data_IF_294563426732
#
_entry.id   IF_294563426732
#
_cell.length_a   1.000
_cell.length_b   1.000
_cell.length_c   1.000
_cell.angle_alpha   90.00
_cell.angle_beta   90.00
_cell.angle_gamma   90.00
#
_symmetry.space_group_name_H-M   'P 1'
#
loop_
_entity.id
_entity.type
_entity.pdbx_description
1 polymer ?
#
# COMPACT_ATOMS: atom_id res chain seq x y z
N UNK A 1 -11.82 20.44 -5.96
CA UNK A 1 -11.28 21.78 -5.68
C UNK A 1 -11.06 22.37 -4.47
N UNK A 2 -10.97 21.22 -3.26
CA UNK A 2 -10.17 21.66 -1.82
C UNK A 2 -9.06 21.53 -2.34
N UNK A 3 -8.17 20.77 -2.78
CA UNK A 3 -6.94 20.21 -3.02
C UNK A 3 -6.51 21.91 -3.70
N UNK A 4 -6.97 22.10 -4.94
CA UNK A 4 -6.16 23.15 -5.35
C UNK A 4 -6.44 24.62 -4.69
N UNK A 5 -7.50 24.63 -3.93
CA UNK A 5 -8.12 25.83 -3.22
C UNK A 5 -7.12 25.83 -1.71
N UNK A 6 -6.39 25.06 -0.87
CA UNK A 6 -5.48 24.91 -0.28
C UNK A 6 -3.68 25.22 -1.05
N UNK A 7 -3.68 24.60 -1.95
CA UNK A 7 -2.61 25.01 -2.67
C UNK A 7 -2.67 26.35 -3.36
N UNK A 8 -3.49 27.06 -3.76
CA UNK A 8 -3.77 28.46 -4.15
C UNK A 8 -3.23 29.35 -2.87
N UNK A 9 -3.61 29.07 -1.62
CA UNK A 9 -3.39 29.30 -0.61
C UNK A 9 -1.52 29.07 0.09
N UNK A 10 -1.65 27.81 -0.46
CA UNK A 10 0.17 27.79 0.38
C UNK A 10 1.05 26.54 -0.55
N UNK A 11 1.66 26.48 -0.63
CA UNK A 11 2.57 25.14 -0.75
C UNK A 11 3.32 24.33 0.25
N UNK A 12 3.04 25.02 1.69
CA UNK A 12 3.72 24.49 2.49
C UNK A 12 2.83 23.17 3.28
N UNK A 13 3.09 21.81 4.11
CA UNK A 13 2.46 20.61 4.38
C UNK A 13 2.78 19.96 3.71
N UNK A 14 2.06 18.54 3.73
CA UNK A 14 2.01 17.59 3.28
C UNK A 14 0.19 17.18 3.24
N UNK A 15 -0.19 17.13 1.62
CA UNK A 15 -1.67 16.41 1.58
C UNK A 15 -1.77 14.65 1.14
N UNK A 16 -2.01 14.15 2.39
CA UNK A 16 -2.28 13.02 1.98
C UNK A 16 -3.11 12.41 1.71
N UNK A 17 -3.76 11.27 0.71
CA UNK A 17 -4.78 10.62 0.78
C UNK A 17 -4.88 9.26 1.19
N UNK A 18 -6.01 8.85 1.86
CA UNK A 18 -5.60 7.33 2.65
C UNK A 18 -6.93 7.25 1.98
N UNK A 19 -7.12 6.12 1.09
CA UNK A 19 -8.07 5.28 0.51
C UNK A 19 -7.52 3.65 0.05
N UNK A 20 -8.77 3.24 0.23
CA UNK A 20 -8.77 1.30 -0.36
C UNK A 20 -8.67 1.59 -2.10
N UNK A 21 -8.06 2.32 -2.94
CA UNK A 21 -7.73 2.67 -3.91
C UNK A 21 -8.87 2.07 -4.83
N UNK A 22 -10.21 1.98 -4.54
CA UNK A 22 -10.90 1.32 -5.63
C UNK A 22 -11.22 2.03 -6.86
N UNK A 23 -10.78 3.37 -7.14
CA UNK A 23 -11.63 4.50 -8.19
C UNK A 23 -10.36 4.85 -8.43
N UNK A 24 -9.73 4.05 -9.80
CA UNK A 24 -7.93 4.95 -10.24
C UNK A 24 -8.37 6.28 -10.34
N UNK A 25 -9.40 6.51 -10.98
CA UNK A 25 -9.33 7.74 -12.16
C UNK A 25 -10.00 9.35 -11.69
N UNK A 26 -10.56 8.86 -10.17
CA UNK A 26 -10.75 10.06 -9.19
C UNK A 26 -9.39 10.26 -8.23
N UNK A 27 -8.65 9.03 -7.95
CA UNK A 27 -7.07 9.02 -7.26
C UNK A 27 -6.05 9.92 -8.37
N UNK A 28 -6.65 9.26 -9.57
CA UNK A 28 -5.23 10.44 -10.41
C UNK A 28 -5.89 11.98 -10.85
N UNK A 29 -7.27 12.29 -10.62
CA UNK A 29 -7.72 13.92 -10.58
C UNK A 29 -7.21 14.52 -9.28
N UNK A 30 -7.13 13.69 -8.15
CA UNK A 30 -6.64 13.76 -7.22
C UNK A 30 -4.86 14.65 -7.24
N UNK A 31 -4.45 13.61 -7.77
CA UNK A 31 -2.90 13.70 -7.89
C UNK A 31 -2.94 15.23 -8.59
N UNK A 32 -3.53 15.38 -9.69
CA UNK A 32 -4.11 16.50 -10.87
C UNK A 32 -3.71 17.75 -9.94
N UNK A 33 -4.72 17.15 -9.07
CA UNK A 33 -5.25 18.61 -8.22
C UNK A 33 -4.13 18.98 -7.01
N UNK A 34 -2.50 18.70 -7.13
CA UNK A 34 -2.01 18.58 -6.19
C UNK A 34 -1.31 17.89 -4.54
N UNK A 35 -2.25 16.70 -4.94
CA UNK A 35 -1.63 15.90 -3.76
C UNK A 35 -0.42 15.59 -3.99
N UNK A 36 -0.23 15.00 -2.89
CA UNK A 36 1.45 14.92 -2.22
C UNK A 36 2.03 13.05 -2.15
N UNK A 37 0.58 13.02 -1.32
CA UNK A 37 1.07 11.38 -1.26
C UNK A 37 -0.30 10.45 -0.80
N UNK A 38 0.04 9.16 -0.76
CA UNK A 38 -1.21 8.58 -1.20
C UNK A 38 -0.46 6.88 -0.75
N UNK A 39 -1.71 6.68 -0.03
CA UNK A 39 -1.70 5.65 0.68
C UNK A 39 -2.83 4.73 0.16
N UNK A 40 -2.73 3.15 0.15
CA UNK A 40 -3.77 2.50 -0.27
C UNK A 40 -3.56 1.44 0.97
N UNK A 41 -4.59 0.40 1.42
CA UNK A 41 -4.45 -0.39 2.17
C UNK A 41 -4.74 -1.47 1.92
N UNK A 42 -4.27 -2.56 1.78
CA UNK A 42 -4.21 -3.83 0.97
C UNK A 42 -3.73 -5.15 2.73
N UNK A 43 -4.47 -6.07 2.67
CA UNK A 43 -3.94 -7.59 3.55
C UNK A 43 -3.48 -8.32 2.81
N UNK A 44 -3.15 -8.42 1.13
CA UNK A 44 -2.82 -9.36 0.10
C UNK A 44 -2.34 -8.82 -1.04
N UNK A 45 -1.46 -8.75 -2.02
CA UNK A 45 -1.37 -8.82 -3.29
C UNK A 45 -2.46 -9.71 -4.20
N UNK A 46 -2.99 -11.02 -3.40
CA UNK A 46 -3.61 -11.76 -4.26
C UNK A 46 -4.88 -11.54 -3.87
N UNK A 47 -5.61 -11.58 -5.30
CA UNK A 47 -7.17 -11.16 -5.54
C UNK A 47 -7.89 -11.99 -4.41
N UNK A 48 -7.53 -13.75 -4.34
CA UNK A 48 -8.35 -14.71 -3.50
C UNK A 48 -8.20 -13.69 -2.17
N UNK A 49 -7.52 -13.76 -1.21
CA UNK A 49 -7.24 -13.39 -0.12
C UNK A 49 -7.91 -11.55 0.64
N UNK A 50 -7.04 -10.96 -0.73
CA UNK A 50 -7.63 -9.82 -0.77
C UNK A 50 -8.95 -10.09 -0.92
N UNK A 51 -10.38 -10.22 -1.74
CA UNK A 51 -11.53 -10.65 -1.82
C UNK A 51 -11.79 -11.03 -0.28
N UNK A 52 -11.35 -12.21 0.19
CA UNK A 52 -11.93 -12.70 1.36
C UNK A 52 -11.65 -11.94 2.94
N UNK A 53 -10.90 -10.85 2.60
CA UNK A 53 -10.60 -9.77 3.73
C UNK A 53 -11.49 -8.80 3.54
N UNK A 54 -11.24 -7.52 2.87
CA UNK A 54 -12.01 -6.95 2.56
C UNK A 54 -13.58 -6.85 1.79
N UNK A 55 -13.82 -7.79 1.33
CA UNK A 55 -15.10 -7.95 0.70
C UNK A 55 -15.70 -6.88 -0.15
N UNK A 56 -14.75 -6.69 -0.95
CA UNK A 56 -15.18 -5.27 -1.64
C UNK A 56 -16.45 -5.80 -2.66
N UNK A 57 -16.88 -4.77 -2.70
CA UNK A 57 -17.85 -4.38 -3.88
C UNK A 57 -18.05 -3.32 -5.12
N UNK A 58 -17.87 -4.49 -6.13
CA UNK A 58 -17.29 -3.28 -7.51
C UNK A 58 -16.03 -2.99 -7.64
N UNK A 59 -14.89 -3.46 -7.06
CA UNK A 59 -13.63 -3.41 -7.36
C UNK A 59 -12.97 -4.82 -6.77
N UNK A 60 -11.71 -4.85 -7.18
CA UNK A 60 -10.52 -5.92 -7.21
C UNK A 60 -9.28 -4.98 -6.35
N UNK A 61 -8.38 -6.50 -5.94
CA UNK A 61 -6.67 -5.51 -5.76
C UNK A 61 -6.45 -5.18 -7.52
N UNK A 62 -6.72 -5.13 -8.32
CA UNK A 62 -6.79 -4.84 -9.89
C UNK A 62 -6.77 -2.75 -9.69
N UNK A 63 -7.79 -2.32 -9.22
CA UNK A 63 -8.05 -0.98 -9.10
C UNK A 63 -7.43 -0.53 -8.13
N UNK A 64 -7.21 -1.46 -7.01
CA UNK A 64 -5.92 -0.76 -5.82
C UNK A 64 -4.62 -0.39 -6.51
N UNK A 65 -4.13 -1.71 -7.28
CA UNK A 65 -2.47 -1.73 -7.83
C UNK A 65 -3.04 -0.51 -9.24
N UNK A 66 -3.38 -0.19 -9.81
CA UNK A 66 -3.75 0.69 -11.10
C UNK A 66 -3.74 2.07 -10.46
N UNK A 67 -4.52 2.50 -9.60
CA UNK A 67 -4.49 3.05 -8.42
C UNK A 67 -2.96 4.15 -8.10
N UNK A 68 -2.30 3.08 -7.65
CA UNK A 68 -0.82 3.53 -6.71
C UNK A 68 0.01 3.99 -8.45
N UNK A 69 0.04 2.80 -9.40
CA UNK A 69 0.35 3.06 -10.69
C UNK A 69 0.32 4.04 -11.02
N UNK A 70 -0.74 4.52 -11.41
CA UNK A 70 -1.51 6.11 -11.54
C UNK A 70 -0.94 7.11 -11.17
N UNK A 71 -0.89 6.94 -9.83
CA UNK A 71 -0.42 8.13 -9.10
C UNK A 71 1.15 8.36 -9.37
N UNK A 72 1.57 6.70 -8.75
CA UNK A 72 3.15 6.93 -9.19
C UNK A 72 3.80 7.68 -10.43
N UNK A 73 2.80 7.18 -11.77
CA UNK A 73 3.39 7.99 -12.88
C UNK A 73 3.11 9.22 -13.21
N UNK A 74 2.32 9.93 -11.88
CA UNK A 74 2.15 11.52 -11.98
C UNK A 74 3.00 12.02 -10.51
N UNK A 75 3.71 11.45 -10.23
CA UNK A 75 5.18 12.07 -9.68
C UNK A 75 4.71 11.46 -7.96
N UNK A 76 3.73 10.98 -7.33
CA UNK A 76 2.90 11.55 -6.36
C UNK A 76 3.89 10.00 -5.25
N UNK A 77 3.97 10.62 -3.97
CA UNK A 77 4.67 9.55 -3.37
C UNK A 77 3.99 8.55 -2.77
N UNK A 78 4.39 7.50 -2.97
CA UNK A 78 3.12 6.32 -3.01
C UNK A 78 3.66 5.09 -1.90
N UNK A 79 2.99 4.85 -1.27
CA UNK A 79 2.56 3.90 0.26
C UNK A 79 1.53 2.89 -0.16
N UNK A 80 1.92 1.70 0.52
CA UNK A 80 0.70 0.22 1.30
C UNK A 80 0.89 0.27 2.46
N UNK A 81 -0.44 0.32 3.22
CA UNK A 81 -0.82 0.06 4.17
C UNK A 81 -0.95 -1.46 4.68
N UNK A 82 0.00 -2.26 4.24
CA UNK A 82 0.49 -3.77 4.92
C UNK A 82 -0.19 -4.09 5.86
N UNK A 83 -1.10 -4.92 5.87
CA UNK A 83 -1.97 -5.76 6.90
C UNK A 83 -1.12 -6.74 7.52
N UNK A 84 -0.18 -6.35 8.43
CA UNK A 84 0.63 -7.68 8.56
C UNK A 84 0.11 -8.72 9.67
N UNK A 85 0.51 -9.69 9.25
CA UNK A 85 -0.19 -11.23 9.89
C UNK A 85 1.02 -12.27 9.81
N UNK A 86 2.20 -12.21 10.79
CA UNK A 86 2.86 -13.28 10.54
C UNK A 86 2.40 -14.93 10.57
N UNK A 87 2.89 -15.61 10.07
CA UNK A 87 2.76 -16.87 9.12
C UNK A 87 2.04 -16.79 8.19
N UNK A 88 1.54 -15.74 8.02
CA UNK A 88 0.57 -15.53 6.47
C UNK A 88 1.52 -14.54 5.33
N UNK A 89 1.32 -13.29 6.31
CA UNK A 89 1.72 -11.78 4.98
C UNK A 89 3.35 -12.15 4.73
N UNK A 90 4.18 -13.47 5.56
CA UNK A 90 5.15 -13.76 5.48
C UNK A 90 5.75 -15.13 4.66
N UNK A 91 5.26 -15.73 3.91
CA UNK A 91 4.83 -17.12 3.38
C UNK A 91 5.40 -16.60 1.92
N UNK A 92 5.83 -17.60 1.56
CA UNK A 92 6.63 -17.26 0.08
C UNK A 92 5.97 -16.98 -1.07
N UNK A 93 4.41 -17.23 -1.52
CA UNK A 93 3.71 -16.82 -2.11
C UNK A 93 3.44 -15.42 -1.88
N UNK A 94 2.97 -15.01 -0.75
CA UNK A 94 2.46 -13.45 -0.52
C UNK A 94 3.74 -12.49 -0.53
N UNK A 95 5.13 -12.99 -0.51
CA UNK A 95 6.22 -12.17 -0.72
C UNK A 95 6.62 -12.20 -1.96
N UNK A 96 6.30 -13.35 -3.13
CA UNK A 96 6.54 -13.14 -4.74
C UNK A 96 5.09 -12.11 -4.87
N UNK A 97 4.22 -12.25 -4.29
CA UNK A 97 2.83 -11.11 -4.82
C UNK A 97 3.56 -9.57 -4.18
N UNK A 98 3.76 -9.52 -3.10
CA UNK A 98 4.73 -8.26 -3.27
C UNK A 98 6.07 -8.19 -3.73
N UNK A 99 6.71 -8.22 -4.03
CA UNK A 99 7.36 -8.52 -5.35
C UNK A 99 7.20 -7.79 -6.36
N UNK A 100 5.77 -8.72 -6.78
CA UNK A 100 5.58 -7.98 -8.14
C UNK A 100 4.80 -6.85 -8.01
N UNK A 101 3.58 -6.93 -7.29
CA UNK A 101 2.90 -5.35 -6.63
C UNK A 101 4.24 -4.03 -6.61
N UNK A 102 5.40 -4.56 -5.94
CA UNK A 102 6.03 -3.37 -5.65
C UNK A 102 7.14 -3.08 -7.14
N UNK A 103 7.38 -3.86 -7.97
CA UNK A 103 8.25 -3.51 -9.05
C UNK A 103 7.09 -2.87 -10.09
N UNK A 104 5.69 -2.92 -10.43
CA UNK A 104 4.80 -2.49 -11.03
C UNK A 104 4.20 -1.44 -10.62
N UNK A 105 4.07 -1.01 -9.50
CA UNK A 105 3.68 0.21 -8.66
C UNK A 105 5.00 0.81 -8.42
N UNK A 106 6.17 0.62 -8.74
CA UNK A 106 7.51 1.33 -7.88
C UNK A 106 7.19 2.12 -6.57
N UNK A 107 6.29 1.39 -5.47
CA UNK A 107 6.11 1.98 -4.51
C UNK A 107 7.19 2.17 -3.62
N UNK A 108 6.82 3.53 -2.58
CA UNK A 108 8.09 4.25 -2.15
C UNK A 108 7.93 3.55 -0.80
N UNK A 109 6.96 3.23 -0.57
CA UNK A 109 6.69 3.35 1.38
C UNK A 109 6.08 1.92 1.52
N UNK A 110 6.26 0.42 2.04
CA UNK A 110 5.56 -0.16 2.79
C UNK A 110 5.65 0.14 4.69
N UNK A 111 4.09 0.71 4.94
CA UNK A 111 3.74 0.63 5.61
C UNK A 111 3.22 -0.32 7.03
N UNK A 112 4.10 -0.90 7.81
CA UNK A 112 3.97 -2.36 8.23
C UNK A 112 2.76 -1.85 9.70
N UNK A 113 2.00 -2.62 9.36
CA UNK A 113 0.73 -2.13 10.77
C UNK A 113 0.25 -4.01 10.98
N UNK A 114 0.29 -3.85 11.90
CA UNK A 114 -0.23 -5.19 12.63
C UNK A 114 -1.77 -5.45 12.02
N UNK A 115 -2.28 -6.85 12.32
CA UNK A 115 -3.46 -7.13 11.96
C UNK A 115 -4.31 -7.58 13.02
N UNK A 116 -4.76 -6.58 13.57
CA UNK A 116 -5.71 -6.51 15.01
C UNK A 116 -6.65 -7.20 14.75
N UNK A 117 -6.77 -8.62 14.47
CA UNK A 117 -7.92 -9.46 14.39
C UNK A 117 -7.91 -10.73 15.02
N UNK A 118 -8.81 -11.76 15.44
CA UNK A 118 -8.56 -12.85 16.07
C UNK A 118 -8.16 -13.63 15.36
N UNK A 119 -6.80 -14.50 15.90
CA UNK A 119 -6.13 -15.40 15.08
C UNK A 119 -6.47 -16.68 14.26
N UNK A 120 -7.30 -17.13 15.31
CA UNK A 120 -8.03 -18.38 14.74
C UNK A 120 -9.46 -18.07 13.96
N UNK A 121 -10.04 -16.90 13.81
CA UNK A 121 -10.90 -16.84 13.19
C UNK A 121 -10.36 -16.29 11.65
N UNK A 122 -9.21 -15.78 11.95
CA UNK A 122 -8.44 -14.92 10.07
C UNK A 122 -8.02 -16.20 9.66
N UNK A 123 -7.31 -17.41 10.46
CA UNK A 123 -6.65 -18.37 9.84
C UNK A 123 -7.65 -19.57 9.20
N UNK A 124 -8.93 -19.50 9.81
CA UNK A 124 -9.99 -19.94 9.52
C UNK A 124 -10.55 -19.90 7.80
N UNK A 125 -10.04 -18.46 7.72
CA UNK A 125 -10.49 -17.52 6.49
C UNK A 125 -9.69 -17.65 5.21
N UNK A 126 -8.44 -17.40 6.02
CA UNK A 126 -7.60 -17.07 5.22
C UNK A 126 -6.34 -18.84 4.48
N UNK A 127 -6.92 -19.84 5.73
CA UNK A 127 -5.62 -20.87 5.51
C UNK A 127 -4.61 -20.60 6.18
N UNK A 128 -3.88 -21.79 6.83
CA UNK A 128 -2.76 -21.77 7.70
C UNK A 128 -1.92 -22.07 6.94
N UNK A 129 -0.59 -21.03 7.30
CA UNK A 129 0.43 -21.27 6.35
C UNK A 129 1.92 -21.00 7.32
N UNK A 130 3.00 -21.74 7.14
CA UNK A 130 4.22 -21.45 7.62
C UNK A 130 4.69 -20.24 7.06
N UNK A 131 4.88 -19.41 7.92
CA UNK A 131 5.84 -18.10 7.16
C UNK A 131 7.34 -18.00 7.67
N UNK A 132 8.24 -17.27 6.42
CA UNK A 132 9.26 -17.85 6.58
C UNK A 132 9.91 -16.57 8.12
N UNK A 133 9.07 -15.60 8.70
CA UNK A 133 9.99 -14.92 9.47
C UNK A 133 9.44 -13.40 8.62
N UNK A 134 8.75 -12.16 9.37
CA UNK A 134 8.66 -10.77 8.97
C UNK A 134 9.83 -10.00 8.87
N UNK A 135 11.27 -10.40 9.49
CA UNK A 135 12.47 -9.53 9.44
C UNK A 135 13.03 -10.35 7.79
N UNK A 136 12.70 -11.79 7.74
CA UNK A 136 13.39 -12.48 6.74
C UNK A 136 12.44 -11.71 5.19
N UNK A 137 11.38 -11.53 5.14
CA UNK A 137 10.31 -11.06 4.34
C UNK A 137 10.95 -9.11 3.67
N UNK A 138 11.63 -8.20 5.02
CA UNK A 138 11.52 -7.42 4.91
C UNK A 138 12.71 -7.40 4.16
N UNK A 139 13.83 -8.19 4.85
CA UNK A 139 15.32 -8.46 4.15
C UNK A 139 15.50 -8.38 2.42
N UNK A 140 14.62 -9.41 1.81
CA UNK A 140 14.09 -9.85 1.05
C UNK A 140 13.80 -8.95 -0.14
N UNK A 141 12.84 -8.21 0.04
CA UNK A 141 12.32 -6.78 -0.36
C UNK A 141 12.94 -6.04 -0.07
N UNK A 142 13.69 -5.48 1.01
CA UNK A 142 15.31 -4.62 0.80
C UNK A 142 16.11 -4.93 -0.25
N UNK A 143 16.96 -6.00 -0.28
CA UNK A 143 17.74 -6.32 -1.02
C UNK A 143 17.18 -6.25 -2.78
N UNK A 144 15.88 -7.16 -2.79
CA UNK A 144 15.36 -6.67 -4.47
C UNK A 144 14.89 -4.88 -4.73
N UNK A 145 14.52 -4.10 -3.62
CA UNK A 145 14.44 -3.05 -3.78
C UNK A 145 15.21 -2.43 -3.36
N UNK A 146 16.50 -1.71 -3.31
CA UNK A 146 17.08 -0.72 -2.47
C UNK A 146 16.53 0.23 -2.48
N UNK A 147 15.28 0.80 -3.25
CA UNK A 147 14.89 2.53 -2.92
C UNK A 147 13.82 2.35 -1.70
N UNK A 148 12.85 0.99 -1.86
CA UNK A 148 11.64 0.36 -0.99
C UNK A 148 11.91 1.24 0.53
N UNK A 149 11.32 1.65 1.19
CA UNK A 149 11.50 1.95 2.75
C UNK A 149 10.07 1.04 3.21
N UNK A 150 10.44 1.07 4.48
CA UNK A 150 9.65 0.59 5.60
C UNK A 150 9.64 1.55 6.76
N UNK A 151 8.14 1.76 7.33
CA UNK A 151 7.85 2.62 7.93
C UNK A 151 6.47 1.90 8.91
N UNK A 152 5.87 2.96 9.65
CA UNK A 152 4.56 3.24 10.25
C UNK A 152 3.66 4.31 10.02
N UNK A 153 4.22 5.33 10.00
CA UNK A 153 4.16 6.73 9.89
C UNK A 153 4.17 7.35 8.21
N UNK A 154 3.09 8.49 8.19
CA UNK A 154 2.69 9.17 7.08
C UNK A 154 4.02 9.81 7.48
N UNK A 155 5.16 10.33 5.74
CA UNK A 155 6.19 11.13 5.78
C UNK A 155 5.54 12.57 5.63
N UNK A 156 6.53 13.97 5.84
CA UNK A 156 6.17 15.06 5.43
C UNK A 156 6.72 14.84 4.18
N UNK A 157 6.33 15.47 3.02
CA UNK A 157 7.13 15.79 1.71
C UNK A 157 8.81 15.98 1.92
N UNK A 158 8.75 16.63 2.71
CA UNK A 158 10.57 17.43 2.87
C UNK A 158 11.28 16.26 3.41
N UNK A 159 10.74 15.11 3.73
CA UNK A 159 11.49 13.76 4.17
C UNK A 159 10.82 11.99 3.51
N UNK A 160 10.36 12.33 2.20
CA UNK A 160 9.91 11.27 1.40
C UNK A 160 10.67 10.33 1.27
N UNK A 161 11.93 11.00 0.80
CA UNK A 161 13.38 10.33 0.21
C UNK A 161 14.71 10.29 1.14
N UNK A 162 14.16 10.66 2.18
CA UNK A 162 15.25 10.62 3.41
C UNK A 162 15.08 9.57 4.25
#
# INVERSE_FOLDING_TARGET
>A
RSIVRLREKTDRGTINLNTNGSIPEKAERLCDAGLDSIRVTLNSSHSRYFKLYHRPIGYTVKEAVETLTRAKGKGIYTSINLLVFPGFTDREREIEGLIELVRKTRLDLIQMRNLNIDPDLYLKTMGKAEGMGIQKMIDILSKEFPSLQFGYFNRTKEKFYR
#
